data_IF_424284395195
#
_entry.id   IF_424284395195
#
_cell.length_a   1.000
_cell.length_b   1.000
_cell.length_c   1.000
_cell.angle_alpha   90.00
_cell.angle_beta   90.00
_cell.angle_gamma   90.00
#
_symmetry.space_group_name_H-M   'P 1'
#
loop_
_entity.id
_entity.type
_entity.pdbx_description
1 polymer ?
#
# COMPACT_ATOMS: atom_id res chain seq x y z
N UNK A 1 -18.06 -8.97 28.80
CA UNK A 1 -18.53 -7.87 29.31
C UNK A 1 -19.05 -6.91 27.51
N UNK A 2 -19.93 -6.70 26.90
CA UNK A 2 -20.73 -6.48 25.76
C UNK A 2 -20.55 -5.31 25.66
N UNK A 3 -19.90 -4.62 24.30
CA UNK A 3 -19.67 -3.85 23.92
C UNK A 3 -21.44 -3.30 22.95
N UNK A 4 -21.52 -2.30 23.07
CA UNK A 4 -22.97 -1.52 22.66
C UNK A 4 -22.43 -1.20 21.16
N UNK A 5 -23.24 -1.15 20.32
CA UNK A 5 -23.03 -0.42 18.56
C UNK A 5 -22.59 1.12 19.12
N UNK A 6 -22.20 1.69 17.85
CA UNK A 6 -22.12 3.01 18.45
C UNK A 6 -23.38 3.77 17.82
N UNK A 7 -23.75 4.63 18.69
CA UNK A 7 -24.59 5.96 18.72
C UNK A 7 -25.00 6.18 17.10
N UNK A 8 -26.01 6.79 16.58
CA UNK A 8 -26.56 7.52 15.32
C UNK A 8 -26.33 8.88 16.20
N UNK A 9 -25.47 9.60 15.09
CA UNK A 9 -25.39 11.25 15.09
C UNK A 9 -25.78 11.43 14.15
N UNK A 10 -26.82 12.63 14.69
CA UNK A 10 -27.72 13.22 13.80
C UNK A 10 -26.62 13.95 12.85
N UNK A 11 -27.36 14.14 11.54
CA UNK A 11 -27.08 14.83 10.16
C UNK A 11 -26.69 16.78 10.61
N UNK A 12 -26.05 17.25 10.06
CA UNK A 12 -26.04 18.58 9.71
C UNK A 12 -26.60 18.85 8.74
N UNK A 13 -27.54 19.67 8.53
CA UNK A 13 -27.80 19.82 6.78
C UNK A 13 -26.84 21.22 6.50
N UNK A 14 -27.07 20.54 5.00
CA UNK A 14 -26.96 21.76 3.92
C UNK A 14 -27.12 22.77 3.79
N UNK A 15 -26.17 24.02 3.15
CA UNK A 15 -26.57 25.13 1.95
C UNK A 15 -25.39 25.31 1.12
N UNK A 16 -25.87 24.66 -0.22
CA UNK A 16 -25.20 24.64 -1.52
C UNK A 16 -25.80 23.95 -1.91
N UNK A 17 -26.36 24.09 -3.73
CA UNK A 17 -26.89 23.49 -4.30
C UNK A 17 -26.37 21.89 -4.82
N UNK A 18 -27.16 21.02 -4.23
CA UNK A 18 -27.38 19.75 -4.41
C UNK A 18 -26.48 18.77 -5.06
N UNK A 19 -25.44 18.84 -3.95
CA UNK A 19 -24.11 17.90 -3.74
C UNK A 19 -25.22 16.42 -3.35
N UNK A 20 -25.63 15.49 -3.95
CA UNK A 20 -25.73 14.23 -2.79
C UNK A 20 -24.64 12.92 -2.73
N UNK A 21 -24.41 12.05 -2.09
CA UNK A 21 -23.68 11.18 -1.77
C UNK A 21 -24.63 10.03 -2.12
N UNK A 22 -24.33 9.28 -3.00
CA UNK A 22 -25.23 8.08 -3.59
C UNK A 22 -24.70 6.66 -3.81
N UNK A 23 -23.27 6.77 -2.99
CA UNK A 23 -22.36 5.90 -2.84
C UNK A 23 -21.72 5.83 -1.94
N UNK A 24 -20.76 5.44 -0.58
CA UNK A 24 -19.60 5.79 -0.04
C UNK A 24 -19.12 3.93 0.55
N UNK A 25 -18.16 3.62 0.70
CA UNK A 25 -17.29 2.48 1.22
C UNK A 25 -16.09 3.03 1.64
N UNK A 26 -15.59 2.34 2.74
CA UNK A 26 -14.17 2.33 3.41
C UNK A 26 -13.60 0.96 2.93
N UNK A 27 -11.82 1.62 2.31
CA UNK A 27 -11.18 0.63 2.12
C UNK A 27 -10.87 -0.37 3.19
N UNK A 28 -10.53 -2.03 2.96
CA UNK A 28 -10.61 -3.26 3.66
C UNK A 28 -9.43 -2.64 4.71
N UNK A 29 -8.72 -1.61 4.64
CA UNK A 29 -7.34 -1.45 5.62
C UNK A 29 -8.02 0.12 6.40
N UNK A 30 -9.33 0.57 6.34
CA UNK A 30 -9.48 1.51 7.03
C UNK A 30 -8.75 3.49 6.95
N UNK A 31 -7.79 3.22 5.73
CA UNK A 31 -6.85 4.22 5.19
C UNK A 31 -7.50 5.13 3.94
N UNK A 32 -8.34 4.33 3.53
CA UNK A 32 -8.80 5.39 1.80
C UNK A 32 -10.55 5.08 2.31
N UNK A 33 -11.45 6.19 1.54
CA UNK A 33 -12.97 5.71 1.61
C UNK A 33 -12.99 6.38 0.00
N UNK A 34 -13.96 5.55 -0.54
CA UNK A 34 -14.38 5.86 -2.06
C UNK A 34 -15.85 6.67 -1.76
N UNK A 35 -16.01 7.46 -2.47
CA UNK A 35 -17.07 8.43 -2.36
C UNK A 35 -17.84 8.60 -3.83
N UNK A 36 -19.44 8.07 -4.14
CA UNK A 36 -19.92 8.74 -5.19
C UNK A 36 -20.89 9.88 -5.07
N UNK A 37 -20.05 11.26 -5.82
CA UNK A 37 -21.40 12.41 -5.77
C UNK A 37 -22.10 12.82 -7.14
N UNK A 38 -23.21 12.78 -6.95
CA UNK A 38 -24.02 13.61 -8.13
C UNK A 38 -24.42 14.59 -7.64
N UNK A 39 -24.20 16.09 -7.95
CA UNK A 39 -24.14 16.91 -7.94
C UNK A 39 -25.31 17.79 -8.51
N UNK A 40 -25.83 16.80 -9.42
CA UNK A 40 -27.05 16.96 -10.99
C UNK A 40 -26.47 17.36 -12.00
N UNK A 41 -25.21 17.76 -11.81
CA UNK A 41 -24.93 18.19 -13.74
C UNK A 41 -23.89 17.30 -13.74
N UNK A 42 -23.21 16.95 -12.96
CA UNK A 42 -21.98 15.45 -13.43
C UNK A 42 -22.02 14.37 -12.03
N UNK A 43 -21.18 13.63 -12.08
CA UNK A 43 -21.19 12.29 -11.27
C UNK A 43 -19.61 12.00 -11.13
N UNK A 44 -19.43 12.37 -9.63
CA UNK A 44 -17.50 12.08 -9.50
C UNK A 44 -17.06 10.70 -8.36
N UNK A 45 -16.18 9.73 -8.86
CA UNK A 45 -15.81 9.16 -7.70
C UNK A 45 -15.00 9.80 -7.17
N UNK A 46 -15.00 10.14 -5.61
CA UNK A 46 -13.88 10.40 -5.46
C UNK A 46 -12.90 9.69 -4.09
N UNK A 47 -11.72 9.80 -4.18
CA UNK A 47 -10.79 8.59 -3.15
C UNK A 47 -10.23 9.53 -2.18
N UNK A 48 -10.90 9.45 -1.39
CA UNK A 48 -10.17 10.43 0.22
C UNK A 48 -9.79 9.54 1.42
N UNK A 49 -8.99 10.36 1.75
CA UNK A 49 -8.25 10.01 3.17
C UNK A 49 -9.01 9.68 4.09
N UNK A 50 -9.03 9.34 5.54
CA UNK A 50 -10.10 9.60 6.67
C UNK A 50 -9.83 10.85 7.03
N UNK A 51 -11.05 11.41 7.94
CA UNK A 51 -10.99 13.04 8.47
C UNK A 51 -10.07 12.94 9.35
N UNK A 52 -9.62 14.13 9.16
CA UNK A 52 -8.01 14.65 9.67
C UNK A 52 -6.57 14.47 9.33
N UNK A 53 -6.70 13.21 7.70
CA UNK A 53 -5.36 13.19 7.28
C UNK A 53 -4.61 13.68 6.03
N UNK A 54 -3.35 14.09 6.00
CA UNK A 54 -3.05 14.99 5.06
C UNK A 54 -3.27 14.20 3.41
N UNK A 55 -3.97 12.98 3.42
CA UNK A 55 -3.66 12.17 2.09
C UNK A 55 -4.36 13.00 1.05
N UNK A 56 -4.27 13.39 0.01
CA UNK A 56 -4.39 13.57 -0.92
C UNK A 56 -6.03 13.27 -1.54
N UNK A 57 -7.09 14.42 -1.88
CA UNK A 57 -8.11 13.33 -2.29
C UNK A 57 -7.71 13.74 -3.69
N UNK A 58 -8.23 12.01 -4.42
CA UNK A 58 -8.13 12.22 -6.05
C UNK A 58 -9.52 11.64 -6.57
N UNK A 59 -9.89 13.21 -7.48
CA UNK A 59 -11.46 13.01 -8.21
C UNK A 59 -11.41 12.38 -9.50
N UNK A 60 -12.55 11.47 -9.94
CA UNK A 60 -12.51 10.88 -11.49
C UNK A 60 -14.22 11.53 -11.59
N UNK A 61 -13.80 11.83 -13.28
CA UNK A 61 -15.31 12.02 -13.47
C UNK A 61 -15.81 10.82 -14.19
N UNK A 62 -17.36 10.33 -13.72
CA UNK A 62 -17.54 8.91 -14.45
C UNK A 62 -19.23 9.76 -15.31
N UNK A 63 -19.75 10.14 -14.79
CA UNK A 63 -20.97 11.02 -15.97
C UNK A 63 -21.08 12.63 -15.91
N UNK A 64 -21.89 12.81 -16.93
CA UNK A 64 -22.58 14.04 -17.59
C UNK A 64 -24.15 13.78 -17.09
N UNK A 65 -24.77 14.61 -16.29
CA UNK A 65 -26.42 14.28 -16.10
C UNK A 65 -27.21 15.41 -17.05
N UNK A 66 -26.16 16.54 -17.62
CA UNK A 66 -27.02 16.85 -18.61
C UNK A 66 -25.91 17.15 -19.84
N UNK A 67 -26.56 18.53 -20.76
CA UNK A 67 -25.60 18.17 -22.18
C UNK A 67 -23.98 18.90 -22.04
N UNK A 68 -23.44 18.00 -22.26
CA UNK A 68 -21.37 18.23 -22.18
C UNK A 68 -21.27 19.99 -22.76
N UNK A 69 -20.18 20.16 -21.86
CA UNK A 69 -19.84 21.58 -22.75
C UNK A 69 -19.09 21.71 -23.39
N UNK A 70 -18.44 22.76 -24.26
CA UNK A 70 -17.93 22.71 -25.41
C UNK A 70 -16.22 22.65 -25.24
N UNK A 71 -15.91 23.06 -23.88
CA UNK A 71 -14.59 22.81 -23.00
C UNK A 71 -14.69 23.01 -21.27
N UNK A 72 -14.01 23.21 -20.60
CA UNK A 72 -13.64 23.10 -19.05
C UNK A 72 -14.02 24.73 -18.96
N UNK A 73 -14.41 25.04 -18.07
CA UNK A 73 -14.52 26.05 -17.58
C UNK A 73 -13.39 26.85 -17.69
N UNK A 74 -12.93 28.06 -17.28
CA UNK A 74 -11.61 28.57 -17.12
C UNK A 74 -11.25 28.77 -15.70
N UNK A 75 -11.81 28.75 -14.47
CA UNK A 75 -11.91 28.76 -13.30
C UNK A 75 -12.28 27.26 -12.67
N UNK A 76 -12.56 26.25 -13.56
CA UNK A 76 -12.90 25.05 -12.93
C UNK A 76 -12.22 24.13 -11.55
N UNK A 77 -10.60 24.65 -11.36
CA UNK A 77 -9.92 24.32 -10.21
C UNK A 77 -10.47 24.90 -9.06
N UNK A 78 -11.17 25.68 -9.28
CA UNK A 78 -11.11 26.62 -8.17
C UNK A 78 -12.26 26.81 -7.45
N UNK A 79 -13.53 25.85 -8.34
CA UNK A 79 -14.80 25.76 -8.20
C UNK A 79 -15.36 24.79 -6.58
N UNK A 80 -16.18 25.00 -6.46
CA UNK A 80 -16.25 24.07 -5.22
C UNK A 80 -16.84 22.76 -5.51
N UNK A 81 -17.37 22.52 -7.10
CA UNK A 81 -17.68 21.51 -7.52
C UNK A 81 -16.90 21.49 -8.91
N UNK A 82 -16.94 20.03 -9.25
CA UNK A 82 -16.17 19.65 -10.46
C UNK A 82 -17.39 19.97 -12.28
N UNK A 83 -16.24 20.27 -13.03
CA UNK A 83 -17.09 20.41 -13.74
C UNK A 83 -17.80 18.97 -14.75
N UNK A 84 -18.63 19.09 -16.11
CA UNK A 84 -19.00 18.12 -15.95
C UNK A 84 -17.84 17.85 -17.85
N UNK A 85 -17.59 16.87 -18.16
CA UNK A 85 -16.83 16.16 -19.46
C UNK A 85 -17.07 17.29 -20.56
N UNK A 86 -16.25 17.48 -21.26
CA UNK A 86 -16.39 18.19 -22.68
C UNK A 86 -17.14 17.53 -23.65
N UNK A 87 -17.77 18.14 -24.87
CA UNK A 87 -18.66 17.29 -25.61
C UNK A 87 -17.52 16.28 -26.53
N UNK A 88 -16.52 16.62 -26.94
CA UNK A 88 -15.60 15.78 -27.85
C UNK A 88 -14.94 14.77 -27.02
N UNK A 89 -14.90 15.02 -25.56
CA UNK A 89 -14.16 13.90 -24.62
C UNK A 89 -15.80 12.75 -24.32
N UNK A 90 -16.80 13.40 -24.16
CA UNK A 90 -17.74 12.73 -23.87
C UNK A 90 -18.39 11.66 -24.52
N UNK A 91 -18.95 10.29 -24.09
CA UNK A 91 -19.31 9.20 -24.42
C UNK A 91 -20.80 9.65 -24.58
N UNK A 92 -21.52 10.43 -23.96
CA UNK A 92 -22.88 10.97 -23.83
C UNK A 92 -23.03 12.23 -23.68
N UNK A 93 -23.13 12.81 -24.67
CA UNK A 93 -22.61 14.36 -24.77
C UNK A 93 -24.28 15.22 -24.41
N UNK A 94 -25.68 14.60 -24.85
CA UNK A 94 -26.89 14.97 -24.12
C UNK A 94 -26.96 14.90 -22.62
N UNK A 95 -26.20 14.07 -22.05
CA UNK A 95 -26.15 13.54 -20.42
C UNK A 95 -27.16 12.28 -20.52
N UNK A 96 -27.25 11.56 -18.89
CA UNK A 96 -27.62 10.57 -18.47
C UNK A 96 -28.05 10.83 -17.47
N UNK A 97 -29.17 9.31 -17.22
CA UNK A 97 -30.15 9.64 -15.94
C UNK A 97 -28.68 9.23 -14.49
N UNK A 98 -28.98 9.53 -13.65
CA UNK A 98 -28.99 9.23 -12.29
C UNK A 98 -28.09 7.50 -12.20
N UNK A 99 -27.08 7.10 -11.80
CA UNK A 99 -26.62 5.86 -11.49
C UNK A 99 -27.66 5.38 -9.93
N UNK A 100 -28.19 4.22 -10.53
CA UNK A 100 -28.82 3.36 -9.40
C UNK A 100 -27.83 3.18 -8.20
N UNK A 101 -28.28 3.79 -7.29
CA UNK A 101 -27.35 3.74 -6.31
C UNK A 101 -27.19 2.29 -5.79
N UNK A 102 -28.50 1.34 -5.86
CA UNK A 102 -27.90 0.07 -5.51
C UNK A 102 -27.21 -1.05 -5.86
N UNK A 103 -27.04 -0.47 -7.35
CA UNK A 103 -26.72 -1.13 -8.17
C UNK A 103 -24.75 -0.71 -8.41
N UNK A 104 -24.16 0.06 -7.31
CA UNK A 104 -23.16 0.90 -7.03
C UNK A 104 -22.57 -0.24 -6.36
N UNK A 105 -21.10 -0.85 -6.69
CA UNK A 105 -20.14 -1.61 -6.30
C UNK A 105 -18.41 -0.93 -6.27
N UNK A 106 -17.85 -1.23 -5.26
CA UNK A 106 -16.56 -0.65 -4.95
C UNK A 106 -15.61 -2.49 -4.98
N UNK A 107 -14.62 -2.25 -6.07
CA UNK A 107 -13.55 -3.64 -5.91
C UNK A 107 -12.24 -2.69 -5.23
N UNK A 108 -12.05 -2.49 -4.39
CA UNK A 108 -10.56 -2.40 -3.81
C UNK A 108 -9.86 -3.03 -4.73
N UNK A 109 -8.62 -2.38 -4.53
CA UNK A 109 -6.93 -3.15 -4.88
C UNK A 109 -6.54 -3.82 -3.88
N UNK A 110 -5.77 -4.63 -3.49
CA UNK A 110 -5.16 -5.10 -2.50
C UNK A 110 -3.86 -4.27 -2.09
N UNK A 111 -3.72 -3.85 -2.70
CA UNK A 111 -2.87 -2.36 -1.99
C UNK A 111 -2.98 -1.69 -1.37
N UNK A 112 -4.73 -0.94 -1.39
CA UNK A 112 -5.64 -0.40 -0.50
C UNK A 112 -5.80 1.15 -0.84
N UNK A 113 -5.00 1.87 -1.75
CA UNK A 113 -5.06 2.85 -2.25
C UNK A 113 -5.89 3.39 -3.37
N UNK A 114 -6.20 2.21 -4.19
CA UNK A 114 -7.10 2.23 -5.31
C UNK A 114 -8.15 1.43 -5.25
N UNK A 115 -9.26 2.03 -6.47
CA UNK A 115 -10.45 1.57 -6.33
C UNK A 115 -10.88 1.44 -7.95
N UNK A 116 -11.74 0.31 -8.22
CA UNK A 116 -12.59 0.40 -9.43
C UNK A 116 -13.89 0.83 -8.42
N UNK A 117 -14.73 1.33 -9.54
CA UNK A 117 -15.97 1.23 -9.23
C UNK A 117 -17.19 0.33 -10.30
N UNK A 118 -18.03 -0.31 -10.36
CA UNK A 118 -19.05 -0.73 -10.80
C UNK A 118 -20.48 -0.63 -10.83
N UNK A 119 -21.10 -0.68 -11.77
CA UNK A 119 -22.88 -0.48 -11.70
C UNK A 119 -23.53 -1.97 -12.31
N UNK A 120 -23.52 -2.73 -11.50
CA UNK A 120 -23.51 -3.94 -11.68
C UNK A 120 -22.28 -4.85 -11.97
N UNK A 121 -22.40 -5.79 -13.15
CA UNK A 121 -21.30 -5.95 -13.62
C UNK A 121 -20.37 -5.40 -14.39
N UNK A 122 -20.38 -4.18 -14.76
CA UNK A 122 -19.55 -3.21 -15.39
C UNK A 122 -18.99 -2.73 -14.95
N UNK A 123 -17.26 -2.15 -15.18
CA UNK A 123 -16.95 -1.21 -14.62
C UNK A 123 -16.94 0.36 -15.11
N UNK A 124 -17.21 1.17 -14.31
CA UNK A 124 -17.79 2.41 -14.69
C UNK A 124 -16.77 3.67 -14.29
N UNK A 125 -15.42 3.37 -13.75
CA UNK A 125 -14.40 3.71 -13.17
C UNK A 125 -13.48 3.07 -12.44
N UNK A 126 -11.99 3.53 -12.45
CA UNK A 126 -11.59 3.31 -11.84
C UNK A 126 -9.77 4.05 -11.61
N UNK A 127 -10.02 4.52 -9.98
CA UNK A 127 -8.87 5.27 -9.88
C UNK A 127 -7.58 4.06 -9.47
N UNK A 128 -5.83 4.05 -9.94
CA UNK A 128 -5.25 3.51 -9.73
C UNK A 128 -4.46 3.48 -8.57
N UNK A 129 -3.06 2.97 -8.45
CA UNK A 129 -2.23 3.46 -7.13
C UNK A 129 -1.31 4.31 -7.90
N UNK A 130 -1.12 4.58 -8.69
CA UNK A 130 -0.08 5.23 -10.29
C UNK A 130 -0.57 6.47 -9.81
N UNK A 131 -1.81 7.03 -9.78
CA UNK A 131 -2.81 8.47 -9.98
C UNK A 131 -1.93 9.01 -9.06
N UNK A 132 -1.64 10.74 -9.52
CA UNK A 132 -0.70 11.51 -8.57
C UNK A 132 0.54 11.59 -8.59
N UNK A 133 1.45 10.70 -9.14
CA UNK A 133 2.92 10.89 -10.11
C UNK A 133 2.36 10.92 -11.46
N UNK A 134 1.25 11.23 -12.15
CA UNK A 134 0.81 11.60 -13.42
C UNK A 134 0.27 12.20 -13.17
N UNK A 135 -0.39 13.51 -14.43
CA UNK A 135 -1.57 13.97 -14.25
C UNK A 135 -3.05 13.03 -14.48
N UNK A 136 -3.05 12.22 -14.45
CA UNK A 136 -3.79 10.69 -14.39
C UNK A 136 -5.00 10.89 -13.18
N UNK A 137 -6.30 11.42 -13.74
CA UNK A 137 -7.11 11.51 -12.41
C UNK A 137 -7.47 10.01 -12.66
N UNK A 138 -7.71 9.06 -12.99
CA UNK A 138 -8.11 8.05 -14.11
C UNK A 138 -8.85 7.47 -14.84
N UNK A 139 -9.42 6.52 -14.81
CA UNK A 139 -9.96 6.05 -15.85
C UNK A 139 -11.51 5.75 -16.10
N UNK A 140 -12.55 6.26 -16.92
CA UNK A 140 -13.73 6.71 -16.58
C UNK A 140 -14.30 5.55 -18.03
N UNK A 141 -15.53 4.56 -17.72
CA UNK A 141 -15.92 4.01 -19.08
C UNK A 141 -16.53 5.37 -20.08
N UNK A 142 -17.01 6.39 -19.81
CA UNK A 142 -18.09 7.13 -20.59
C UNK A 142 -16.99 8.22 -21.66
N UNK A 143 -15.53 8.16 -20.90
CA UNK A 143 -14.57 9.03 -21.38
C UNK A 143 -13.86 8.42 -22.74
N UNK A 144 -13.86 9.53 -23.76
CA UNK A 144 -13.01 8.96 -25.33
C UNK A 144 -11.74 9.49 -25.21
N UNK A 145 -11.41 10.64 -24.02
CA UNK A 145 -9.74 10.69 -24.93
C UNK A 145 -9.56 11.45 -23.40
N UNK A 146 -8.13 11.48 -22.69
CA UNK A 146 -7.63 11.93 -21.90
C UNK A 146 -8.07 13.40 -21.83
N UNK A 147 -8.46 13.76 -20.36
CA UNK A 147 -8.74 14.92 -19.95
C UNK A 147 -8.03 15.15 -18.69
N UNK A 148 -7.70 16.41 -17.84
CA UNK A 148 -7.90 16.89 -16.38
C UNK A 148 -8.20 15.85 -15.53
N UNK A 149 -9.60 15.61 -16.09
CA UNK A 149 -10.81 15.19 -14.93
C UNK A 149 -11.06 13.63 -15.45
N UNK A 150 -10.84 13.08 -16.52
CA UNK A 150 -11.23 11.62 -16.80
C UNK A 150 -10.08 11.15 -17.72
N UNK A 151 -9.81 9.91 -18.10
CA UNK A 151 -8.91 9.28 -19.02
C UNK A 151 -9.65 8.19 -19.59
N UNK A 152 -9.71 8.05 -20.98
CA UNK A 152 -10.93 7.02 -21.15
C UNK A 152 -9.86 5.14 -20.65
N UNK A 153 -11.38 4.91 -20.18
CA UNK A 153 -11.06 3.27 -19.94
C UNK A 153 -11.11 2.61 -21.19
N UNK A 154 -11.99 2.71 -22.01
CA UNK A 154 -11.67 1.88 -23.36
C UNK A 154 -10.63 2.58 -23.96
N UNK A 155 -9.61 2.43 -23.74
CA UNK A 155 -8.03 2.50 -24.64
C UNK A 155 -6.82 2.20 -24.37
N UNK A 156 -6.83 0.99 -23.97
CA UNK A 156 -4.97 0.72 -23.64
C UNK A 156 -4.35 0.76 -25.21
N UNK A 157 -4.84 1.11 -26.52
CA UNK A 157 -3.72 1.54 -27.66
C UNK A 157 -4.20 2.85 -28.12
N UNK A 158 -4.19 4.01 -27.19
CA UNK A 158 -3.96 5.40 -27.98
C UNK A 158 -2.24 5.62 -27.87
N UNK A 159 -1.97 5.61 -29.25
CA UNK A 159 -0.12 6.17 -29.23
C UNK A 159 0.15 7.42 -28.24
N UNK A 160 0.59 7.23 -27.28
CA UNK A 160 1.41 8.39 -26.37
C UNK A 160 0.80 8.62 -25.50
N UNK A 161 0.03 7.51 -24.44
CA UNK A 161 -0.53 7.61 -23.25
C UNK A 161 0.54 7.23 -22.45
N UNK A 162 1.24 7.40 -21.13
CA UNK A 162 2.48 7.02 -20.40
C UNK A 162 2.21 5.34 -20.05
N UNK A 163 2.71 4.89 -20.36
CA UNK A 163 2.64 3.57 -19.91
C UNK A 163 2.25 2.89 -18.77
N UNK A 164 0.88 2.80 -18.94
CA UNK A 164 0.48 1.93 -17.27
C UNK A 164 1.82 1.19 -16.65
N UNK A 165 1.80 1.51 -15.57
CA UNK A 165 3.29 1.54 -14.42
C UNK A 165 3.69 0.04 -14.43
N UNK A 166 3.80 -1.33 -15.73
CA UNK A 166 4.45 -1.99 -15.21
C UNK A 166 5.22 -2.41 -16.49
N UNK A 167 6.30 -1.87 -16.93
CA UNK A 167 6.84 -2.45 -18.39
C UNK A 167 5.95 -3.94 -18.47
N UNK A 168 5.21 -3.92 -19.38
CA UNK A 168 5.24 -5.17 -20.15
C UNK A 168 6.45 -5.67 -20.84
N UNK A 169 7.17 -6.31 -19.87
CA UNK A 169 8.29 -7.10 -20.67
C UNK A 169 8.15 -7.74 -21.97
N UNK A 170 8.83 -7.61 -23.10
CA UNK A 170 8.67 -7.75 -24.13
C UNK A 170 7.71 -9.42 -24.24
N UNK A 171 7.78 -10.24 -23.35
CA UNK A 171 7.62 -11.30 -23.10
C UNK A 171 6.34 -11.43 -22.26
N UNK A 172 5.93 -10.50 -21.56
CA UNK A 172 4.82 -10.25 -20.28
C UNK A 172 3.47 -11.41 -20.81
N UNK A 173 2.81 -11.38 -19.92
CA UNK A 173 1.26 -11.67 -20.06
C UNK A 173 0.51 -10.60 -21.00
N UNK A 174 0.00 -11.32 -21.98
CA UNK A 174 -0.75 -11.03 -22.95
C UNK A 174 -1.95 -10.59 -22.27
N UNK A 175 -2.53 -9.07 -22.29
CA UNK A 175 -3.49 -8.69 -21.45
C UNK A 175 -5.27 -9.53 -21.68
N UNK A 176 -5.71 -10.00 -20.53
CA UNK A 176 -6.59 -11.22 -21.28
C UNK A 176 -7.78 -10.61 -21.36
N UNK A 177 -8.00 -9.00 -20.94
CA UNK A 177 -9.12 -8.36 -21.60
C UNK A 177 -8.64 -6.98 -22.68
N UNK A 178 -7.35 -7.08 -23.05
CA UNK A 178 -6.77 -6.33 -24.41
C UNK A 178 -7.02 -4.76 -23.51
N UNK A 179 -7.31 -4.81 -22.11
CA UNK A 179 -6.78 -3.50 -21.13
C UNK A 179 -6.29 -3.79 -19.67
N UNK A 180 -4.89 -3.29 -19.57
CA UNK A 180 -4.05 -3.43 -18.44
C UNK A 180 -4.82 -3.51 -17.02
N UNK A 181 -5.89 -2.12 -17.45
CA UNK A 181 -6.48 -1.31 -16.17
C UNK A 181 -7.27 -2.62 -15.57
N UNK A 182 -8.14 -2.94 -16.65
CA UNK A 182 -9.32 -4.17 -16.44
C UNK A 182 -8.48 -5.36 -15.86
N UNK A 183 -7.60 -5.63 -16.37
CA UNK A 183 -6.99 -7.10 -15.98
C UNK A 183 -6.61 -6.96 -14.70
N UNK A 184 -6.23 -5.76 -13.98
CA UNK A 184 -6.00 -5.25 -12.70
C UNK A 184 -6.88 -5.18 -11.90
N UNK A 185 -8.40 -5.19 -12.63
CA UNK A 185 -9.34 -5.10 -11.52
C UNK A 185 -10.35 -6.10 -11.46
N UNK A 186 -9.82 -7.14 -12.50
CA UNK A 186 -10.47 -8.57 -12.25
C UNK A 186 -9.49 -9.22 -11.50
N UNK A 187 -8.09 -9.04 -11.09
CA UNK A 187 -6.87 -9.66 -10.56
C UNK A 187 -7.64 -9.45 -9.05
N UNK A 188 -7.79 -7.77 -8.42
CA UNK A 188 -8.62 -7.73 -7.23
C UNK A 188 -9.21 -8.09 -6.85
N UNK A 189 -10.15 -8.50 -8.27
CA UNK A 189 -11.77 -9.04 -7.53
C UNK A 189 -11.58 -10.54 -7.62
N UNK A 190 -10.32 -11.19 -7.55
CA UNK A 190 -10.20 -12.40 -7.88
C UNK A 190 -9.06 -12.52 -6.44
N UNK A 191 -8.60 -11.69 -5.81
CA UNK A 191 -7.79 -11.65 -4.55
C UNK A 191 -8.97 -11.68 -3.47
N UNK A 192 -9.83 -10.85 -3.34
CA UNK A 192 -10.63 -10.71 -2.42
C UNK A 192 -11.31 -12.05 -2.68
N UNK A 193 -11.84 -12.67 -3.36
CA UNK A 193 -13.02 -14.04 -3.77
C UNK A 193 -12.20 -14.92 -2.98
N UNK A 194 -10.91 -15.46 -3.18
CA UNK A 194 -9.75 -16.14 -2.45
C UNK A 194 -9.96 -16.18 -0.98
N UNK A 195 -9.60 -14.99 -0.48
CA UNK A 195 -10.02 -14.64 1.02
C UNK A 195 -11.00 -14.71 1.50
N UNK A 196 -12.17 -14.65 0.78
CA UNK A 196 -13.77 -14.97 1.28
C UNK A 196 -14.12 -16.61 1.43
N UNK A 197 -13.28 -16.57 0.14
CA UNK A 197 -13.68 -18.36 0.02
C UNK A 197 -12.92 -19.50 1.24
N UNK A 198 -12.08 -18.73 1.64
CA UNK A 198 -11.35 -19.63 2.67
C UNK A 198 -9.85 -20.45 2.14
N UNK A 199 -9.17 -19.74 2.96
CA UNK A 199 -7.54 -20.40 3.59
C UNK A 199 -6.07 -20.05 2.39
N UNK A 200 -5.82 -19.24 1.81
CA UNK A 200 -4.91 -18.97 1.04
C UNK A 200 -3.33 -18.72 1.95
N UNK A 201 -3.94 -18.29 3.28
CA UNK A 201 -3.41 -18.31 4.50
C UNK A 201 -2.41 -19.67 4.97
N UNK A 202 -2.81 -20.84 5.36
CA UNK A 202 -2.25 -22.55 5.60
C UNK A 202 -1.40 -22.25 4.64
N UNK A 203 -1.14 -22.74 3.05
CA UNK A 203 -0.17 -22.97 2.74
C UNK A 203 0.76 -22.08 2.29
N UNK A 204 0.56 -20.63 2.35
CA UNK A 204 1.19 -19.21 2.86
C UNK A 204 2.17 -19.20 3.73
N UNK A 205 1.73 -19.60 4.80
CA UNK A 205 1.93 -19.65 5.85
C UNK A 205 3.19 -20.90 6.30
N UNK A 206 3.05 -22.15 5.81
CA UNK A 206 3.93 -23.29 5.50
C UNK A 206 4.94 -22.94 4.62
N UNK A 207 4.65 -22.06 3.64
CA UNK A 207 6.10 -21.96 2.56
C UNK A 207 6.90 -20.90 3.50
N UNK A 208 6.67 -19.40 3.79
CA UNK A 208 7.23 -18.99 4.54
C UNK A 208 8.16 -18.95 5.96
N UNK A 209 7.51 -20.01 6.54
CA UNK A 209 7.99 -20.96 7.85
C UNK A 209 9.47 -21.53 7.10
N UNK A 210 9.01 -22.63 6.24
CA UNK A 210 10.09 -23.11 5.62
C UNK A 210 11.04 -22.68 5.45
N UNK A 211 11.09 -21.59 4.50
CA UNK A 211 11.78 -20.23 4.26
C UNK A 211 12.82 -20.19 5.46
N UNK A 212 11.81 -19.70 6.95
CA UNK A 212 12.81 -19.50 8.00
C UNK A 212 13.65 -20.16 8.19
N UNK A 213 13.13 -21.85 8.28
CA UNK A 213 14.12 -22.91 9.09
C UNK A 213 14.79 -23.30 8.63
N UNK A 214 14.81 -23.04 6.77
CA UNK A 214 16.25 -23.64 6.19
C UNK A 214 16.82 -22.09 6.08
N UNK A 215 17.00 -21.08 6.83
CA UNK A 215 18.41 -20.19 6.14
C UNK A 215 18.18 -19.69 7.53
N UNK A 216 17.04 -19.65 9.07
CA UNK A 216 17.86 -18.60 10.06
C UNK A 216 18.41 -20.10 11.58
N UNK A 217 19.14 -19.36 12.17
CA UNK A 217 19.48 -20.59 13.21
C UNK A 217 18.88 -20.82 14.20
N UNK A 218 18.97 -21.99 14.70
CA UNK A 218 18.32 -22.68 15.84
C UNK A 218 18.98 -23.59 16.92
N UNK A 219 19.45 -22.81 17.87
CA UNK A 219 20.13 -23.84 18.93
C UNK A 219 19.36 -24.71 20.28
N UNK A 220 18.15 -24.64 20.02
CA UNK A 220 17.48 -25.68 20.51
C UNK A 220 16.42 -26.64 19.58
N UNK A 221 16.53 -26.50 18.25
CA UNK A 221 15.73 -26.92 17.18
C UNK A 221 14.27 -26.67 16.67
N UNK A 222 14.25 -25.41 17.31
CA UNK A 222 13.04 -24.90 17.71
C UNK A 222 12.57 -23.63 17.21
N UNK A 223 12.27 -23.01 16.33
CA UNK A 223 11.47 -21.33 16.68
C UNK A 223 10.27 -21.15 17.30
N UNK A 224 10.11 -19.80 17.72
CA UNK A 224 9.20 -19.79 18.35
C UNK A 224 7.54 -18.65 17.23
N UNK A 225 6.47 -18.99 17.76
CA UNK A 225 5.68 -17.96 16.49
C UNK A 225 4.67 -17.27 17.28
N UNK A 226 4.22 -16.37 16.91
CA UNK A 226 3.46 -15.55 17.89
C UNK A 226 2.46 -14.81 16.67
N UNK A 227 0.71 -15.25 17.38
CA UNK A 227 0.26 -14.70 16.14
C UNK A 227 -0.13 -13.44 16.51
N UNK A 228 -0.11 -12.57 15.98
CA UNK A 228 0.20 -10.55 15.81
C UNK A 228 -1.21 -10.28 14.99
N UNK A 229 -2.08 -10.80 14.49
CA UNK A 229 -3.50 -10.49 13.70
C UNK A 229 -4.39 -10.04 14.60
N UNK A 230 -4.75 -10.35 16.03
CA UNK A 230 -5.26 -10.74 17.07
C UNK A 230 -6.62 -11.36 15.92
N UNK A 231 -6.39 -11.85 15.65
CA UNK A 231 -7.88 -12.80 14.54
C UNK A 231 -8.57 -11.66 13.62
N UNK A 232 -7.93 -10.85 13.18
CA UNK A 232 -8.14 -9.84 12.13
C UNK A 232 -7.51 -10.30 11.10
N UNK A 233 -8.00 -10.12 9.68
CA UNK A 233 -7.22 -9.86 8.37
C UNK A 233 -6.64 -8.91 8.10
N UNK A 234 -5.13 -8.83 7.38
CA UNK A 234 -4.62 -10.05 7.04
C UNK A 234 -3.91 -10.92 8.56
N UNK A 235 -3.93 -12.40 8.17
CA UNK A 235 -3.63 -12.79 9.15
C UNK A 235 -1.84 -12.80 9.22
N UNK A 236 -1.12 -12.75 10.56
CA UNK A 236 0.39 -12.37 10.51
C UNK A 236 0.75 -13.01 11.65
N UNK A 237 2.19 -13.58 12.04
CA UNK A 237 3.05 -13.90 12.80
C UNK A 237 4.23 -13.52 12.82
N UNK A 238 4.60 -13.77 14.11
CA UNK A 238 5.92 -13.12 14.16
C UNK A 238 6.85 -14.26 14.93
N UNK A 239 8.05 -14.77 14.24
CA UNK A 239 9.27 -15.82 14.15
C UNK A 239 10.20 -15.13 14.99
N UNK A 240 10.52 -16.06 16.21
CA UNK A 240 11.87 -15.49 16.72
C UNK A 240 12.21 -16.88 16.81
N UNK A 241 13.75 -16.56 16.15
CA UNK A 241 14.88 -17.79 15.78
C UNK A 241 16.33 -17.23 16.77
N UNK A 242 16.74 -18.25 17.81
CA UNK A 242 17.79 -17.79 18.25
C UNK A 242 18.62 -18.67 18.19
N UNK A 243 20.10 -18.54 17.96
CA UNK A 243 21.23 -19.39 17.79
C UNK A 243 21.82 -19.30 18.86
N UNK A 244 23.43 -19.24 18.71
CA UNK A 244 24.24 -19.51 19.88
C UNK A 244 24.58 -18.17 20.40
N UNK A 245 24.55 -17.67 19.66
CA UNK A 245 25.31 -15.65 19.39
C UNK A 245 24.70 -14.56 18.28
N UNK A 246 23.41 -15.36 18.32
CA UNK A 246 22.08 -14.19 17.52
C UNK A 246 20.94 -14.63 18.02
N UNK A 247 19.97 -13.50 17.93
CA UNK A 247 18.76 -14.08 17.61
C UNK A 247 17.84 -12.93 16.42
N UNK A 248 17.31 -13.87 15.74
CA UNK A 248 16.13 -13.24 14.54
C UNK A 248 14.72 -12.92 15.17
N UNK A 249 14.23 -11.79 14.72
CA UNK A 249 12.54 -11.72 14.89
C UNK A 249 12.29 -11.41 13.06
N UNK A 250 11.29 -12.15 12.77
CA UNK A 250 11.14 -12.02 11.62
C UNK A 250 9.36 -12.31 11.44
N UNK A 251 8.94 -11.41 10.42
CA UNK A 251 7.96 -11.40 10.36
C UNK A 251 7.19 -12.30 9.16
N UNK A 252 6.01 -12.71 9.10
CA UNK A 252 5.22 -13.65 8.22
C UNK A 252 3.78 -12.73 8.51
N UNK A 253 3.46 -12.80 7.05
CA UNK A 253 2.07 -12.43 6.04
C UNK A 253 1.59 -10.71 5.90
N UNK A 254 3.10 -10.21 6.31
CA UNK A 254 3.03 -8.76 5.62
C UNK A 254 2.80 -8.35 4.38
N UNK A 255 3.33 -10.01 3.57
CA UNK A 255 3.28 -9.90 2.05
C UNK A 255 2.03 -10.32 1.41
N UNK A 256 1.29 -10.54 2.15
CA UNK A 256 -0.47 -10.89 1.73
C UNK A 256 -0.87 -9.64 0.97
N UNK A 257 -0.64 -8.52 1.17
CA UNK A 257 -0.64 -6.95 1.13
C UNK A 257 0.55 -6.81 0.15
N UNK A 258 0.44 -6.21 -1.03
CA UNK A 258 1.53 -5.18 -1.66
C UNK A 258 1.25 -4.00 -1.05
N UNK A 259 2.40 -3.13 -0.87
CA UNK A 259 2.77 -2.03 -0.26
C UNK A 259 1.71 -1.06 -1.45
N UNK A 260 1.12 0.10 -0.98
CA UNK A 260 0.58 0.95 -1.69
C UNK A 260 1.55 1.87 -2.11
N UNK A 261 1.10 2.61 -3.21
CA UNK A 261 2.13 3.75 -3.27
C UNK A 261 3.33 3.01 -4.22
N UNK A 262 3.67 1.94 -4.22
CA UNK A 262 4.97 1.55 -4.70
C UNK A 262 5.07 2.06 -6.19
N UNK A 263 4.07 1.27 -6.92
CA UNK A 263 3.71 2.00 -8.22
C UNK A 263 4.36 3.40 -8.64
N UNK A 264 3.84 4.67 -7.91
CA UNK A 264 4.42 5.82 -8.08
C UNK A 264 5.65 5.87 -8.40
N UNK A 265 6.78 4.86 -7.57
CA UNK A 265 8.21 4.99 -7.43
C UNK A 265 9.04 4.00 -8.14
N UNK A 266 8.97 2.96 -8.92
CA UNK A 266 9.07 1.82 -9.34
C UNK A 266 8.66 1.68 -10.61
N UNK A 267 9.41 1.58 -11.87
CA UNK A 267 8.96 1.19 -13.04
C UNK A 267 8.38 -0.25 -13.19
N UNK A 268 8.91 -1.46 -12.34
CA UNK A 268 8.64 -2.34 -11.98
C UNK A 268 8.24 -2.63 -10.58
N UNK A 269 7.47 -2.39 -10.23
CA UNK A 269 6.66 -2.40 -8.78
C UNK A 269 6.08 -3.84 -8.29
N UNK A 270 6.29 -4.61 -9.50
CA UNK A 270 5.50 -6.10 -8.92
C UNK A 270 7.03 -6.90 -8.25
N UNK A 271 8.07 -6.03 -8.44
CA UNK A 271 9.37 -6.82 -7.87
C UNK A 271 9.75 -6.40 -6.44
N UNK A 272 9.33 -5.94 -6.08
CA UNK A 272 8.92 -4.58 -4.37
C UNK A 272 8.48 -4.26 -4.04
N UNK A 273 6.71 -4.83 -4.20
CA UNK A 273 5.42 -4.17 -3.52
C UNK A 273 5.21 -5.34 -2.29
N UNK A 274 5.64 -6.75 -2.06
CA UNK A 274 5.51 -7.63 -1.12
C UNK A 274 6.86 -8.19 -0.63
N UNK A 275 6.92 -7.67 1.00
CA UNK A 275 7.99 -7.58 2.02
C UNK A 275 7.14 -7.91 2.60
N UNK A 276 8.61 -8.66 3.76
CA UNK A 276 8.33 -9.09 5.38
C UNK A 276 9.37 -8.38 5.51
N UNK A 277 9.87 -8.11 7.17
CA UNK A 277 10.74 -7.72 8.03
C UNK A 277 11.46 -8.41 8.87
N UNK A 278 12.65 -7.89 9.01
CA UNK A 278 13.56 -8.82 10.55
C UNK A 278 14.57 -7.86 10.68
N UNK A 279 14.75 -8.20 12.05
CA UNK A 279 15.42 -7.77 13.14
C UNK A 279 16.25 -8.78 13.56
N UNK A 280 17.83 -8.78 13.48
CA UNK A 280 18.92 -9.59 13.91
C UNK A 280 19.31 -8.82 15.16
N UNK A 281 19.58 -9.60 15.96
CA UNK A 281 20.66 -8.93 17.59
C UNK A 281 21.55 -9.57 17.87
N UNK A 282 22.34 -9.35 18.41
CA UNK A 282 23.70 -10.20 19.01
C UNK A 282 22.69 -10.87 20.38
N UNK A 283 23.41 -11.98 20.58
CA UNK A 283 22.36 -13.04 21.95
C UNK A 283 23.14 -12.38 22.96
N UNK A 284 24.16 -11.21 23.36
CA UNK A 284 24.28 -10.77 24.37
C UNK A 284 23.47 -9.22 24.24
N UNK A 285 22.59 -8.65 23.42
CA UNK A 285 21.84 -7.92 23.94
C UNK A 285 19.95 -7.94 23.65
N UNK A 286 19.71 -9.65 23.86
CA UNK A 286 18.65 -9.93 23.49
C UNK A 286 17.81 -9.72 24.85
N UNK A 287 17.07 -8.88 24.91
CA UNK A 287 16.24 -8.94 26.39
C UNK A 287 15.50 -10.25 26.78
N UNK A 288 15.37 -10.19 28.24
CA UNK A 288 14.79 -11.72 28.92
C UNK A 288 13.96 -11.61 28.17
N UNK A 289 12.46 -10.69 28.04
CA UNK A 289 11.47 -11.20 27.56
C UNK A 289 11.39 -9.90 26.15
N UNK A 290 11.16 -10.56 24.95
CA UNK A 290 11.14 -10.00 23.81
C UNK A 290 9.98 -9.14 23.70
N UNK A 291 8.56 -9.35 24.37
CA UNK A 291 7.36 -8.55 24.32
C UNK A 291 7.52 -7.14 23.75
N UNK A 292 8.70 -6.12 24.26
CA UNK A 292 8.51 -4.84 23.79
C UNK A 292 8.85 -4.93 22.58
N UNK A 293 10.22 -5.61 21.66
CA UNK A 293 10.25 -5.29 20.81
C UNK A 293 9.29 -6.39 19.41
N UNK A 294 8.77 -7.34 20.06
CA UNK A 294 7.64 -7.87 19.44
C UNK A 294 6.37 -7.15 18.83
N UNK A 295 5.72 -6.68 19.93
CA UNK A 295 5.28 -5.39 20.34
C UNK A 295 5.35 -4.39 19.19
N UNK A 296 6.50 -3.44 19.01
CA UNK A 296 7.02 -2.87 18.12
C UNK A 296 7.13 -3.28 16.88
N UNK A 297 7.77 -4.63 16.46
CA UNK A 297 7.66 -5.30 15.25
C UNK A 297 6.22 -5.13 14.42
N UNK A 298 5.57 -5.70 15.51
CA UNK A 298 3.92 -5.83 14.64
C UNK A 298 3.70 -5.11 14.23
N UNK A 299 3.50 -3.27 15.04
CA UNK A 299 3.02 -2.01 14.94
C UNK A 299 3.62 -2.23 13.21
N UNK A 300 4.65 -2.17 13.26
CA UNK A 300 5.39 -2.18 11.75
C UNK A 300 4.64 -2.60 10.56
N UNK A 301 4.41 -3.45 10.97
CA UNK A 301 3.63 -4.38 9.98
C UNK A 301 2.56 -4.31 9.37
N UNK A 302 2.22 -2.98 9.81
CA UNK A 302 0.57 -2.51 8.97
C UNK A 302 1.07 -1.00 9.03
N UNK A 303 1.95 -0.16 9.48
CA UNK A 303 2.78 1.12 9.08
C UNK A 303 2.44 1.30 7.75
N UNK A 304 2.99 0.67 6.58
CA UNK A 304 2.66 0.90 5.68
C UNK A 304 1.55 1.65 4.86
N UNK A 305 0.34 1.09 5.08
CA UNK A 305 -1.21 0.66 4.93
C UNK A 305 -1.97 2.08 6.11
N UNK A 306 -1.36 1.89 7.19
CA UNK A 306 -1.95 3.07 8.07
C UNK A 306 -1.43 4.71 7.65
N UNK A 307 -0.20 4.62 6.99
CA UNK A 307 -0.04 6.05 6.97
C UNK A 307 0.08 6.43 5.66
N UNK A 308 -0.25 5.49 4.38
CA UNK A 308 -0.70 5.14 3.42
C UNK A 308 1.14 5.67 2.66
N UNK A 309 1.74 4.68 2.55
CA UNK A 309 3.12 4.78 2.16
C UNK A 309 3.61 3.53 1.93
N UNK A 310 5.27 3.26 1.75
CA UNK A 310 5.38 2.24 1.53
C UNK A 310 7.64 1.98 2.48
N UNK A 311 8.02 1.10 2.43
CA UNK A 311 9.12 0.25 3.17
C UNK A 311 9.84 -0.10 2.26
N UNK A 312 11.11 0.70 2.32
CA UNK A 312 12.08 -0.01 1.25
C UNK A 312 13.73 0.88 1.98
N UNK A 313 14.61 -0.17 0.60
CA UNK A 313 16.15 -0.27 0.73
C UNK A 313 16.42 1.72 1.14
N UNK A 314 16.56 1.82 2.48
CA UNK A 314 17.40 3.76 2.77
C UNK A 314 15.84 4.46 3.51
N UNK A 315 14.76 3.49 3.57
CA UNK A 315 13.85 4.25 4.43
C UNK A 315 14.16 4.47 5.55
N UNK A 316 13.74 5.14 6.65
CA UNK A 316 14.04 5.06 8.07
C UNK A 316 12.54 5.04 9.03
N UNK A 317 12.68 4.43 9.98
CA UNK A 317 11.40 3.83 11.36
C UNK A 317 11.70 4.25 12.22
N UNK A 318 11.02 4.60 13.36
CA UNK A 318 11.15 4.84 14.58
C UNK A 318 11.45 3.61 14.94
N UNK A 319 12.59 3.50 15.91
CA UNK A 319 12.98 2.30 16.70
C UNK A 319 12.45 2.59 18.22
N UNK A 320 11.73 1.68 18.98
CA UNK A 320 11.44 1.25 20.15
C UNK A 320 11.97 -0.08 21.11
N UNK A 321 12.13 0.05 22.30
CA UNK A 321 12.38 -0.86 23.09
C UNK A 321 13.76 -1.64 22.88
N UNK A 322 14.61 -1.23 21.92
CA UNK A 322 15.91 -1.66 21.69
C UNK A 322 16.24 -1.82 22.76
N UNK A 323 17.34 -2.95 23.15
CA UNK A 323 18.44 -2.92 24.14
C UNK A 323 19.51 -1.99 24.10
N UNK A 324 19.64 -1.28 25.60
CA UNK A 324 21.05 -0.72 25.42
C UNK A 324 21.98 -1.61 25.64
N UNK A 325 23.25 -1.69 24.66
CA UNK A 325 25.00 -2.41 24.52
C UNK A 325 25.38 -1.41 26.31
N UNK A 326 26.37 -2.20 26.66
CA UNK A 326 27.33 -1.45 27.36
C UNK A 326 28.25 0.06 27.10
N UNK A 327 27.72 -0.25 25.51
CA UNK A 327 28.64 1.37 25.43
C UNK A 327 27.89 2.92 25.49
N UNK A 328 26.44 2.32 26.02
CA UNK A 328 25.34 3.37 26.38
C UNK A 328 24.95 3.81 25.32
N UNK A 329 24.96 3.41 24.35
CA UNK A 329 24.50 4.16 22.82
C UNK A 329 22.98 3.81 22.42
N UNK A 330 22.42 4.41 22.71
CA UNK A 330 20.93 4.63 22.03
C UNK A 330 20.38 4.80 20.98
N UNK A 331 19.54 3.78 20.38
CA UNK A 331 19.62 3.22 18.74
C UNK A 331 17.89 3.75 18.83
N UNK A 332 17.27 5.06 18.42
CA UNK A 332 15.99 5.59 18.33
C UNK A 332 15.31 5.10 16.80
N UNK A 333 16.06 4.77 15.76
CA UNK A 333 15.87 4.48 14.68
C UNK A 333 16.05 3.36 13.67
N UNK A 334 15.31 2.46 13.14
CA UNK A 334 15.83 1.70 11.95
C UNK A 334 15.60 1.96 10.15
N UNK A 335 17.54 1.95 10.14
CA UNK A 335 17.24 1.60 8.59
C UNK A 335 16.68 0.95 8.20
N UNK A 336 15.96 1.10 6.77
CA UNK A 336 15.73 -0.55 6.19
C UNK A 336 16.85 -0.70 4.98
N UNK A 337 16.74 -2.19 5.08
CA UNK A 337 17.72 -2.28 3.97
C UNK A 337 17.66 -4.12 3.47
N UNK A 338 17.30 -4.25 2.21
CA UNK A 338 17.08 -5.33 1.72
C UNK A 338 18.19 -6.76 1.64
N UNK A 339 19.42 -6.02 1.47
CA UNK A 339 20.71 -6.81 1.54
C UNK A 339 22.07 -6.40 2.39
N UNK A 340 21.85 -5.78 3.50
CA UNK A 340 22.92 -5.56 4.28
C UNK A 340 23.92 -6.75 4.36
N UNK A 341 25.17 -6.27 5.06
CA UNK A 341 26.20 -6.89 4.81
C UNK A 341 25.90 -8.00 6.11
N UNK A 342 25.88 -9.07 6.09
CA UNK A 342 25.94 -10.27 7.10
C UNK A 342 24.51 -10.82 6.96
N UNK A 343 23.57 -10.35 6.23
CA UNK A 343 22.13 -10.69 5.96
C UNK A 343 22.34 -11.94 6.19
N UNK A 344 21.47 -12.72 6.37
CA UNK A 344 20.99 -14.06 6.18
C UNK A 344 20.33 -14.54 4.94
N UNK A 345 20.59 -16.02 4.09
CA UNK A 345 19.56 -15.81 2.82
C UNK A 345 18.29 -16.16 2.75
N UNK A 346 17.88 -15.36 3.64
CA UNK A 346 16.29 -15.99 3.00
C UNK A 346 15.36 -15.74 1.97
N UNK A 347 15.19 -17.07 1.20
CA UNK A 347 14.74 -17.16 0.17
C UNK A 347 12.77 -17.44 0.30
N UNK A 348 12.02 -16.37 0.06
CA UNK A 348 10.36 -16.88 -0.43
C UNK A 348 10.04 -17.28 -1.27
N UNK A 349 8.95 -18.44 -1.90
CA UNK A 349 8.49 -18.54 -2.65
C UNK A 349 7.68 -17.33 -3.20
N UNK A 350 7.49 -17.11 -4.57
CA UNK A 350 6.74 -15.90 -5.05
C UNK A 350 5.50 -15.87 -4.53
N UNK A 351 4.87 -14.82 -4.34
CA UNK A 351 3.46 -14.53 -3.99
C UNK A 351 2.36 -14.23 -4.89
N UNK A 352 1.62 -14.79 -5.79
CA UNK A 352 0.86 -14.43 -6.92
C UNK A 352 1.25 -14.14 -8.14
N UNK A 353 3.01 -14.87 -7.74
CA UNK A 353 3.73 -14.34 -9.27
C UNK A 353 4.43 -13.41 -9.06
N UNK A 354 4.48 -12.53 -7.96
CA UNK A 354 5.41 -11.78 -7.53
C UNK A 354 6.45 -11.73 -6.56
N UNK A 355 7.88 -11.80 -6.69
CA UNK A 355 8.81 -12.10 -5.18
C UNK A 355 8.51 -11.30 -3.84
N UNK A 356 8.60 -12.27 -2.67
CA UNK A 356 8.71 -11.57 -1.66
C UNK A 356 10.39 -11.46 -1.19
N UNK A 357 10.18 -9.88 -1.00
CA UNK A 357 11.51 -9.34 -0.12
C UNK A 357 11.80 -9.43 1.38
N UNK A 358 12.98 -10.02 2.19
CA UNK A 358 12.85 -9.94 3.55
C UNK A 358 13.92 -8.07 3.65
N UNK A 359 13.25 -7.13 4.13
CA UNK A 359 13.45 -6.04 4.63
C UNK A 359 14.30 -6.09 6.32
N UNK A 360 15.52 -5.92 6.71
CA UNK A 360 16.24 -6.09 7.50
C UNK A 360 16.23 -4.19 8.21
N UNK A 361 16.27 -4.71 9.51
CA UNK A 361 16.09 -3.20 10.16
C UNK A 361 17.11 -3.65 11.09
N UNK A 362 18.28 -2.03 10.26
CA UNK A 362 19.14 -2.33 11.51
C UNK A 362 19.30 -0.57 12.14
N UNK A 363 19.39 -1.25 13.65
CA UNK A 363 19.20 0.22 14.86
C UNK A 363 20.46 1.33 14.28
N UNK A 364 19.76 2.07 14.33
CA UNK A 364 20.82 3.73 13.63
C UNK A 364 20.43 4.95 15.37
N UNK A 365 21.57 5.42 15.36
CA UNK A 365 21.37 6.32 16.17
C UNK A 365 20.36 7.96 15.51
N UNK A 366 19.93 8.76 16.53
CA UNK A 366 19.45 10.05 16.17
C UNK A 366 20.79 10.90 15.45
N UNK A 367 21.46 10.84 15.48
CA UNK A 367 22.60 11.49 14.83
C UNK A 367 23.15 10.87 13.15
N UNK A 368 23.23 9.70 13.34
CA UNK A 368 22.71 8.63 12.26
C UNK A 368 21.97 8.93 10.86
N UNK A 369 20.55 8.76 12.15
CA UNK A 369 19.29 9.00 11.19
C UNK A 369 19.50 10.89 10.64
N UNK A 370 19.63 11.85 11.02
CA UNK A 370 19.99 13.35 11.30
C UNK A 370 20.80 13.24 9.45
N UNK A 371 22.49 12.70 9.82
CA UNK A 371 23.13 12.40 8.75
C UNK A 371 22.87 11.52 7.32
N UNK A 372 21.61 11.12 7.29
CA UNK A 372 21.11 10.75 5.95
C UNK A 372 20.10 11.27 5.38
N UNK A 373 19.69 12.00 6.51
CA UNK A 373 18.52 13.31 5.99
C UNK A 373 19.13 14.29 5.22
N UNK A 374 20.74 14.70 5.88
CA UNK A 374 21.31 15.61 5.50
C UNK A 374 22.24 15.47 3.64
N UNK A 375 22.85 13.98 4.07
CA UNK A 375 23.94 13.30 3.18
C UNK A 375 22.80 12.41 2.37
N UNK A 376 21.77 11.60 2.30
CA UNK A 376 21.23 10.59 2.17
C UNK A 376 21.59 9.24 2.49
N UNK A 377 20.35 8.50 2.42
CA UNK A 377 20.69 7.22 2.98
C UNK A 377 21.70 6.17 2.41
N UNK A 378 22.14 6.22 0.85
CA UNK A 378 23.03 5.45 0.62
C UNK A 378 24.49 5.86 1.24
N UNK A 379 24.69 7.28 1.22
CA UNK A 379 25.89 7.98 2.59
C UNK A 379 26.06 7.30 3.34
N UNK A 380 25.11 6.81 4.49
CA UNK A 380 25.05 6.39 5.71
C UNK A 380 25.43 4.76 5.33
N UNK A 381 24.72 4.47 4.06
CA UNK A 381 24.85 3.24 4.33
C UNK A 381 26.65 2.57 3.74
N UNK A 382 27.20 3.38 3.39
CA UNK A 382 28.38 3.20 3.15
C UNK A 382 29.27 3.78 4.46
N UNK A 383 29.03 4.69 4.84
CA UNK A 383 29.75 4.49 6.51
C UNK A 383 29.75 3.94 7.16
N UNK A 384 28.07 3.42 7.64
CA UNK A 384 27.78 1.60 8.21
C UNK A 384 28.58 0.83 7.99
N UNK A 385 28.53 0.32 6.70
CA UNK A 385 29.20 -0.55 6.44
C UNK A 385 30.70 -0.77 6.61
N UNK A 386 31.60 0.19 6.32
CA UNK A 386 32.94 0.63 6.01
C UNK A 386 33.61 0.53 7.61
N UNK A 387 32.59 1.17 9.03
CA UNK A 387 32.58 0.81 9.91
C UNK A 387 32.40 -0.95 10.21
N UNK A 388 31.89 -1.69 9.41
CA UNK A 388 31.79 -2.88 9.78
C UNK A 388 30.33 -3.28 10.43
N UNK A 389 29.23 -2.35 10.35
CA UNK A 389 27.97 -2.47 10.94
C UNK A 389 26.96 -3.37 9.69
N UNK A 390 26.65 -4.80 10.04
CA UNK A 390 26.26 -5.39 9.54
C UNK A 390 24.43 -5.72 9.71
N UNK A 391 23.78 -6.70 9.10
CA UNK A 391 22.55 -6.73 9.53
C UNK A 391 22.03 -7.48 10.97
N UNK A 392 23.44 -8.22 12.18
CA UNK A 392 23.24 -8.77 13.11
C UNK A 392 23.92 -6.98 13.56
N UNK A 393 22.68 -6.53 14.73
CA UNK A 393 22.60 -5.79 15.65
C UNK A 393 23.65 -5.96 16.84
N UNK A 394 24.77 -5.29 17.29
CA UNK A 394 25.73 -5.59 18.40
C UNK A 394 25.96 -4.20 19.46
N UNK A 395 26.32 -4.15 20.15
CA UNK A 395 27.06 -3.22 20.81
C UNK A 395 27.59 -2.13 20.10
N UNK A 396 27.46 -0.96 19.64
CA UNK A 396 28.50 0.04 19.14
C UNK A 396 28.33 1.66 19.27
N UNK A 397 29.13 2.28 19.40
CA UNK A 397 29.50 3.57 18.83
C UNK A 397 28.42 4.22 17.83
N UNK A 398 27.89 5.78 17.92
CA UNK A 398 27.38 6.07 16.24
C UNK A 398 28.98 5.82 15.41
N UNK A 399 28.38 6.23 14.20
CA UNK A 399 29.13 5.66 13.30
C UNK A 399 29.64 7.47 12.71
N UNK A 400 29.16 7.89 13.57
CA UNK A 400 29.09 9.88 12.71
C UNK A 400 29.51 10.53 13.42
#
# INVERSE_FOLDING_TARGET
MAIAPPADSHAASSDGPNANVIFEEVSPYGNRMAIVEDDGRAVYLHLVGPEGSEVETVSLWLRNRGPAPMGLPEDWEHGDQGPALPFEACGHPVGLPPFDAESLNAIWFPEGDAVALREGESVIGVIPPWVGSSDCPGYARDCKMPTPIAWPLKRAHAPGAPHPGAAVAPDGPVSATGNPVLDRVEAAAAFWSDWQGGTPWAPLQQDLVAAYEAALPSAAGRHRYYSVDAGHWPPRFLLEARGADTAVYASGGMCIRPQPLVDRYYENPETVRHVELALSLDAALVPETPMGALNHLSQLLVMPWTLGGWLGTGHTVPARHLPVGPSGTVFSTFLVHGDPPGALPVTFPSYRGAPVKLLWLIPITEAERQYAVESGSEALCERLFAAGVTARHGDRRSVV
#
